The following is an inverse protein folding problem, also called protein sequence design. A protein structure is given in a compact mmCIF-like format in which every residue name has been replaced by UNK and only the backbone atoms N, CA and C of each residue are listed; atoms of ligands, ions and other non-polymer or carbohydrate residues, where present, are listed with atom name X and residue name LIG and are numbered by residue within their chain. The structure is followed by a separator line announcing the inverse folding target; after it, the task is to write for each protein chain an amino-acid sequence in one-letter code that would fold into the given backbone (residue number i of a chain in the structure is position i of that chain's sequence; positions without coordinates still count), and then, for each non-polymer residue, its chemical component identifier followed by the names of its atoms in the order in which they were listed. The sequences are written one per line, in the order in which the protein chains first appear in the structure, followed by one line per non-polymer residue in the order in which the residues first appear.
data_IF_793352521732
#
_entry.id   IF_793352521732
#
_cell.length_a   1.000
_cell.length_b   1.000
_cell.length_c   1.000
_cell.angle_alpha   90.00
_cell.angle_beta   90.00
_cell.angle_gamma   90.00
#
_symmetry.space_group_name_H-M   'P 1'
#
loop_
_entity.id
_entity.type
_entity.pdbx_description
1 polymer ?
#
# COMPACT_ATOMS: atom_id res chain seq x y z
N UNK A 1 -30.01 17.43 19.15
CA UNK A 1 -28.83 17.22 18.88
C UNK A 1 -28.58 17.04 17.61
N UNK A 2 -26.88 17.62 16.99
CA UNK A 2 -27.07 16.84 15.96
C UNK A 2 -26.87 15.37 15.16
N UNK A 3 -27.43 15.35 13.88
CA UNK A 3 -27.05 13.92 13.57
C UNK A 3 -25.97 13.63 13.33
N UNK A 4 -25.16 12.58 14.02
CA UNK A 4 -24.01 11.71 13.32
C UNK A 4 -23.97 10.82 12.35
N UNK A 5 -23.35 10.90 11.61
CA UNK A 5 -23.35 10.02 10.19
C UNK A 5 -22.13 9.87 9.90
N UNK A 6 -21.75 8.97 9.09
CA UNK A 6 -20.28 7.77 8.65
C UNK A 6 -19.59 9.02 8.27
N UNK A 7 -18.59 9.22 8.81
CA UNK A 7 -17.42 9.91 7.48
C UNK A 7 -17.14 9.61 6.57
N UNK A 8 -17.34 10.35 5.75
CA UNK A 8 -16.58 10.34 4.44
C UNK A 8 -15.50 10.10 3.96
N UNK A 9 -14.17 10.28 5.07
CA UNK A 9 -13.00 10.08 5.00
C UNK A 9 -12.61 9.21 5.47
N UNK A 10 -13.24 8.68 6.02
CA UNK A 10 -12.76 6.94 7.30
C UNK A 10 -13.46 5.87 6.20
N UNK A 11 -14.32 6.22 5.29
CA UNK A 11 -15.14 5.15 4.48
C UNK A 11 -13.95 5.06 3.11
N UNK A 12 -13.41 6.30 2.46
CA UNK A 12 -12.29 6.60 1.74
C UNK A 12 -11.63 5.58 1.92
N UNK A 13 -10.64 6.15 2.97
CA UNK A 13 -9.57 5.00 3.56
C UNK A 13 -9.50 3.98 3.93
N UNK A 14 -10.99 3.55 4.41
CA UNK A 14 -11.10 2.05 4.19
C UNK A 14 -11.30 1.16 2.91
N UNK A 15 -11.45 2.09 1.76
CA UNK A 15 -11.93 1.66 0.35
C UNK A 15 -10.26 1.62 0.03
N UNK A 16 -9.60 2.73 0.55
CA UNK A 16 -8.15 2.85 -0.45
C UNK A 16 -7.43 1.48 0.33
N UNK A 17 -7.60 1.20 1.57
CA UNK A 17 -6.61 -0.23 2.08
C UNK A 17 -7.09 -1.15 1.49
N UNK A 18 -8.00 -1.25 1.25
CA UNK A 18 -9.24 -2.38 0.24
C UNK A 18 -8.59 -2.99 -0.93
N UNK A 19 -8.33 -1.38 -1.67
CA UNK A 19 -8.06 -1.30 -3.09
C UNK A 19 -6.48 -1.79 -3.31
N UNK A 20 -5.52 -1.17 -2.25
CA UNK A 20 -4.63 -1.05 -2.22
C UNK A 20 -3.30 -2.07 -2.10
N UNK A 21 -4.38 -2.48 -0.67
CA UNK A 21 -3.51 -3.74 -0.13
C UNK A 21 -3.32 -5.26 -0.77
N UNK A 22 -4.18 -5.30 -2.05
CA UNK A 22 -4.23 -6.51 -3.34
C UNK A 22 -2.78 -6.27 -4.00
N UNK A 23 -2.86 -5.36 -4.24
CA UNK A 23 -1.72 -4.27 -5.49
C UNK A 23 -0.41 -4.45 -5.41
N UNK A 24 -0.37 -4.19 -3.65
CA UNK A 24 1.70 -4.05 -3.16
C UNK A 24 1.23 -5.53 -2.83
N UNK A 25 0.74 -6.66 -2.38
CA UNK A 25 0.96 -8.23 -2.52
C UNK A 25 1.12 -8.55 -3.59
N UNK A 26 0.79 -8.30 -4.97
CA UNK A 26 0.83 -8.50 -6.57
C UNK A 26 1.99 -8.04 -6.55
N UNK A 27 2.29 -6.85 -6.77
CA UNK A 27 3.70 -6.50 -7.03
C UNK A 27 4.77 -7.19 -6.33
N UNK A 28 4.74 -7.55 -4.76
CA UNK A 28 5.51 -8.38 -4.17
C UNK A 28 5.68 -9.95 -5.01
N UNK A 29 4.54 -10.23 -4.92
CA UNK A 29 4.72 -11.73 -5.58
C UNK A 29 5.33 -11.23 -7.35
N UNK A 30 5.21 -10.66 -7.88
CA UNK A 30 5.48 -10.44 -9.08
C UNK A 30 6.98 -10.47 -9.39
N UNK A 31 7.70 -9.40 -8.45
CA UNK A 31 9.14 -9.44 -8.04
C UNK A 31 9.80 -10.54 -7.48
N UNK A 32 9.84 -11.11 -6.66
CA UNK A 32 9.75 -12.62 -5.78
C UNK A 32 10.19 -13.71 -6.60
N UNK A 33 8.86 -13.82 -7.68
CA UNK A 33 9.10 -14.69 -8.44
C UNK A 33 10.34 -15.13 -9.50
N UNK A 34 10.91 -13.68 -10.72
CA UNK A 34 11.66 -13.40 -11.21
C UNK A 34 13.00 -13.90 -9.80
N UNK A 35 13.10 -13.23 -8.48
CA UNK A 35 14.22 -13.60 -8.05
C UNK A 35 14.74 -14.96 -7.59
N UNK A 36 13.15 -15.65 -7.50
CA UNK A 36 13.91 -17.17 -7.09
C UNK A 36 13.74 -18.41 -8.31
N UNK A 37 13.40 -17.39 -9.96
CA UNK A 37 13.69 -18.22 -10.81
C UNK A 37 15.38 -18.17 -11.02
N UNK A 38 15.65 -16.67 -10.91
CA UNK A 38 17.09 -16.14 -11.24
C UNK A 38 18.14 -17.15 -10.01
N UNK A 39 18.02 -17.49 -8.73
CA UNK A 39 18.39 -18.69 -8.24
C UNK A 39 18.71 -20.05 -8.55
N UNK A 40 17.62 -20.06 -8.91
CA UNK A 40 17.43 -21.28 -9.17
C UNK A 40 17.52 -22.42 -10.58
N UNK A 41 18.01 -20.97 -10.89
CA UNK A 41 18.56 -21.38 -12.57
C UNK A 41 20.23 -21.85 -12.32
N UNK A 42 20.91 -23.40 -12.86
CA UNK A 42 21.85 -23.72 -13.25
C UNK A 42 22.72 -23.29 -13.52
N UNK A 43 22.42 -22.36 -14.81
CA UNK A 43 23.43 -21.71 -16.02
C UNK A 43 24.28 -19.75 -15.45
N UNK A 44 23.90 -19.33 -14.16
CA UNK A 44 23.70 -17.99 -13.70
C UNK A 44 25.38 -18.55 -12.98
N UNK A 45 26.49 -18.12 -12.73
CA UNK A 45 27.42 -18.37 -12.03
C UNK A 45 28.23 -17.28 -12.45
N UNK A 46 29.16 -17.31 -11.69
CA UNK A 46 30.43 -16.10 -11.88
C UNK A 46 29.96 -14.43 -11.06
N UNK A 47 30.84 -13.45 -11.84
CA UNK A 47 30.80 -12.15 -10.65
C UNK A 47 30.00 -11.66 -11.22
N UNK A 48 29.72 -11.35 -12.48
CA UNK A 48 28.46 -10.54 -13.10
C UNK A 48 27.15 -11.09 -12.58
N UNK A 49 26.75 -12.67 -12.64
CA UNK A 49 25.56 -13.38 -12.33
C UNK A 49 24.85 -12.87 -10.80
N UNK A 50 26.25 -12.68 -9.51
CA UNK A 50 26.15 -12.32 -8.15
C UNK A 50 26.04 -10.85 -8.41
N UNK A 51 26.37 -9.66 -8.62
CA UNK A 51 26.25 -8.40 -9.15
C UNK A 51 24.31 -8.66 -9.54
N UNK A 52 24.34 -9.17 -10.32
CA UNK A 52 22.45 -8.66 -10.75
C UNK A 52 22.21 -9.48 -9.68
N UNK A 53 22.03 -10.81 -9.28
CA UNK A 53 21.19 -11.31 -7.93
C UNK A 53 21.50 -10.33 -6.73
N UNK A 54 22.36 -9.30 -6.49
CA UNK A 54 22.55 -8.21 -5.27
C UNK A 54 21.23 -7.11 -6.07
N UNK A 55 21.43 -6.80 -7.09
CA UNK A 55 20.30 -5.91 -7.39
C UNK A 55 19.08 -5.88 -7.41
N UNK A 56 18.19 -7.07 -8.00
CA UNK A 56 17.72 -8.17 -7.96
C UNK A 56 17.10 -8.07 -6.42
N UNK A 57 17.91 -8.37 -5.26
CA UNK A 57 17.75 -8.25 -4.05
C UNK A 57 16.63 -6.83 -3.82
N UNK A 58 18.08 -5.73 -4.22
CA UNK A 58 17.78 -4.54 -3.89
C UNK A 58 16.50 -3.88 -4.47
N UNK A 59 15.92 -4.50 -5.28
CA UNK A 59 14.59 -3.58 -5.88
C UNK A 59 13.82 -4.54 -5.42
N UNK A 60 13.75 -5.80 -4.79
CA UNK A 60 12.53 -6.67 -4.22
C UNK A 60 12.58 -5.87 -3.16
N UNK A 61 13.72 -5.33 -2.14
CA UNK A 61 13.21 -4.86 -0.60
C UNK A 61 13.01 -3.29 -1.02
N UNK A 62 13.53 -2.21 -1.96
CA UNK A 62 12.66 -1.34 -2.34
C UNK A 62 11.55 -1.12 -2.27
N UNK A 63 11.05 -1.70 -3.27
CA UNK A 63 9.50 -2.58 -3.23
C UNK A 63 8.44 -2.49 -2.18
N UNK A 64 9.16 -3.94 -1.43
CA UNK A 64 8.60 -3.78 -0.44
C UNK A 64 8.68 -2.72 0.87
N UNK A 65 9.11 -2.56 1.26
CA UNK A 65 9.61 -1.09 1.62
C UNK A 65 8.52 -0.19 1.76
N UNK A 66 8.77 0.31 0.37
CA UNK A 66 7.22 1.35 0.21
C UNK A 66 6.29 0.94 -0.45
N UNK A 67 5.69 -0.52 -0.50
CA UNK A 67 4.25 -0.96 -0.40
C UNK A 67 4.11 -0.68 1.44
N UNK A 68 4.84 -1.18 2.10
CA UNK A 68 4.51 -1.33 3.58
C UNK A 68 4.96 0.31 4.27
N UNK A 69 5.08 0.59 3.78
CA UNK A 69 5.16 2.71 3.74
C UNK A 69 3.48 3.01 3.54
N UNK A 70 3.65 2.76 2.46
CA UNK A 70 2.21 2.73 2.41
C UNK A 70 0.77 2.89 3.10
N UNK A 71 0.91 1.68 3.18
CA UNK A 71 0.28 0.89 3.89
C UNK A 71 0.18 1.30 5.26
N UNK A 72 1.12 1.19 5.93
CA UNK A 72 1.37 1.90 7.47
C UNK A 72 0.40 3.19 7.41
N UNK A 73 0.79 4.53 6.49
CA UNK A 73 0.29 5.65 6.49
C UNK A 73 -0.99 5.48 6.46
N UNK A 74 -1.70 4.55 5.55
CA UNK A 74 -2.90 4.56 5.39
C UNK A 74 -3.72 4.05 6.60
N UNK A 75 -3.19 3.26 6.92
CA UNK A 75 -3.55 2.92 8.51
C UNK A 75 -3.56 3.23 9.45
N UNK A 76 -2.69 4.43 10.10
CA UNK A 76 -2.45 5.40 10.77
C UNK A 76 -3.01 6.30 10.57
N UNK A 77 -3.56 6.96 9.06
CA UNK A 77 -4.45 7.87 9.19
C UNK A 77 -5.77 7.45 9.10
N UNK A 78 -6.36 6.64 8.86
CA UNK A 78 -7.49 5.36 9.28
C UNK A 78 -7.99 5.10 10.98
N UNK A 79 -6.48 4.63 11.90
CA UNK A 79 -6.94 4.72 12.90
C UNK A 79 -7.04 6.53 13.90
N UNK A 80 -6.28 7.30 13.69
CA UNK A 80 -6.81 8.51 13.52
C UNK A 80 -8.34 9.33 13.42
N UNK A 81 -8.76 8.70 12.25
CA UNK A 81 -10.30 9.61 11.77
C UNK A 81 -10.82 8.64 12.38
N UNK A 82 -12.02 9.64 12.92
CA UNK A 82 -13.59 9.10 13.81
C UNK A 82 -14.36 8.61 12.35
N UNK A 83 -15.11 7.46 13.08
CA UNK A 83 -15.56 6.56 12.09
C UNK A 83 -17.32 7.20 11.72
N UNK A 84 -17.69 8.12 12.52
CA UNK A 84 -19.09 9.11 12.70
C UNK A 84 -18.10 10.15 12.84
N UNK A 85 -19.24 11.72 12.16
CA UNK A 85 -19.40 12.57 12.68
C UNK A 85 -20.10 13.58 12.10
N UNK A 86 -20.78 14.60 12.53
CA UNK A 86 -21.57 15.53 12.49
C UNK A 86 -21.75 15.42 10.78
N UNK A 87 -23.38 15.72 10.16
CA UNK A 87 -23.36 16.22 8.90
C UNK A 87 -22.83 17.06 8.56
N UNK A 88 -22.65 18.22 9.29
CA UNK A 88 -21.94 19.57 8.64
C UNK A 88 -20.48 19.46 8.47
N UNK A 89 -19.49 18.38 9.79
CA UNK A 89 -18.52 18.04 9.23
C UNK A 89 -18.35 17.44 8.33
N UNK A 90 -19.29 16.27 7.80
CA UNK A 90 -19.09 15.28 6.54
C UNK A 90 -19.22 16.22 5.79
N UNK A 91 -20.27 17.29 5.34
CA UNK A 91 -20.47 17.93 3.94
C UNK A 91 -18.80 18.85 3.82
N UNK A 92 -18.79 19.39 5.22
CA UNK A 92 -16.65 20.16 5.31
C UNK A 92 -15.86 18.74 4.53
N UNK A 93 -15.93 17.81 4.99
CA UNK A 93 -14.90 16.87 4.39
C UNK A 93 -14.90 16.56 2.92
N UNK A 94 -16.35 16.61 2.61
CA UNK A 94 -16.53 16.07 1.07
C UNK A 94 -15.97 17.09 0.05
N UNK A 95 -16.19 18.37 0.51
CA UNK A 95 -15.79 19.11 0.13
C UNK A 95 -13.98 19.52 -0.43
N UNK A 96 -13.79 19.47 1.05
CA UNK A 96 -12.07 19.28 1.46
C UNK A 96 -11.42 18.29 0.38
N UNK A 97 -11.75 17.47 0.43
CA UNK A 97 -11.41 15.97 0.13
C UNK A 97 -11.54 15.68 -1.22
N UNK A 98 -13.03 16.34 -1.91
CA UNK A 98 -13.42 15.92 -3.04
C UNK A 98 -13.78 14.81 -3.06
N UNK A 99 -14.26 13.83 -2.15
CA UNK A 99 -15.20 12.75 -1.65
C UNK A 99 -16.42 12.76 -2.37
N UNK A 100 -17.04 12.10 -3.22
CA UNK A 100 -18.46 12.37 -3.70
C UNK A 100 -19.29 11.51 -2.53
#
# INVERSE_FOLDING_TARGET
MAAMVRNPLYEALQQAVRTIGPLIEQIDADVDRPCRMFRTGKVWTGRSAKQFDAQLAQYGTRVRTSGQAIMDELRQALSRTPSEVTEEEAASIRRKYRIA
#
